data_IF_989654346854
#
_entry.id   IF_989654346854
#
_cell.length_a   1.000
_cell.length_b   1.000
_cell.length_c   1.000
_cell.angle_alpha   90.00
_cell.angle_beta   90.00
_cell.angle_gamma   90.00
#
_symmetry.space_group_name_H-M   'P 1'
#
loop_
_entity.id
_entity.type
_entity.pdbx_description
1 polymer ?
#
# COMPACT_ATOMS: atom_id res chain seq x y z
N UNK A 1 13.81 3.99 -61.81
CA UNK A 1 12.79 3.62 -61.50
C UNK A 1 12.45 3.27 -60.02
N UNK A 2 11.67 4.12 -59.44
CA UNK A 2 11.08 3.01 -57.98
C UNK A 2 12.31 3.03 -57.22
N UNK A 3 11.69 3.78 -55.67
CA UNK A 3 10.59 4.41 -55.14
C UNK A 3 11.33 4.75 -53.78
N UNK A 4 10.53 6.33 -53.09
CA UNK A 4 11.06 6.30 -52.14
C UNK A 4 10.25 5.37 -51.27
N UNK A 5 10.85 5.06 -49.66
CA UNK A 5 9.80 4.26 -48.63
C UNK A 5 10.40 4.90 -47.38
N UNK A 6 9.47 5.52 -46.64
CA UNK A 6 9.39 6.38 -45.37
C UNK A 6 9.81 6.34 -43.89
N UNK A 7 10.59 7.48 -43.66
CA UNK A 7 11.18 7.40 -42.40
C UNK A 7 10.10 8.30 -41.52
N UNK A 8 9.16 7.62 -41.03
CA UNK A 8 8.11 7.95 -39.46
C UNK A 8 7.83 6.84 -38.70
N UNK A 9 8.49 7.02 -37.80
CA UNK A 9 8.70 6.37 -36.76
C UNK A 9 9.32 6.85 -35.24
N UNK A 10 9.39 7.87 -34.39
CA UNK A 10 10.14 7.19 -33.57
C UNK A 10 9.43 8.52 -32.36
N UNK A 11 8.18 8.80 -32.11
CA UNK A 11 7.74 9.36 -31.18
C UNK A 11 7.24 8.90 -29.99
N UNK A 12 6.46 7.98 -30.35
CA UNK A 12 5.75 6.93 -29.52
C UNK A 12 6.34 6.14 -28.38
N UNK A 13 7.56 5.84 -28.74
CA UNK A 13 7.97 5.37 -27.48
C UNK A 13 8.86 5.69 -26.46
N UNK A 14 9.33 7.11 -26.62
CA UNK A 14 9.81 7.98 -25.76
C UNK A 14 9.05 8.21 -24.64
N UNK A 15 7.57 8.26 -24.81
CA UNK A 15 6.62 8.78 -23.95
C UNK A 15 6.37 7.57 -22.89
N UNK A 16 5.83 6.13 -23.55
CA UNK A 16 5.82 4.86 -22.84
C UNK A 16 6.63 4.32 -22.08
N UNK A 17 8.09 4.38 -22.50
CA UNK A 17 9.51 4.76 -21.76
C UNK A 17 9.08 5.19 -20.26
N UNK A 18 9.19 6.45 -20.74
CA UNK A 18 9.14 7.48 -19.72
C UNK A 18 8.19 7.32 -18.33
N UNK A 19 6.74 7.24 -18.99
CA UNK A 19 5.46 6.81 -18.10
C UNK A 19 5.64 5.45 -17.28
N UNK A 20 6.50 4.76 -17.85
CA UNK A 20 6.50 3.12 -17.00
C UNK A 20 7.64 3.03 -16.26
N UNK A 21 8.86 3.88 -16.22
CA UNK A 21 9.28 3.84 -15.51
C UNK A 21 9.33 4.92 -14.12
N UNK A 22 8.40 6.30 -14.59
CA UNK A 22 7.66 6.82 -13.39
C UNK A 22 6.66 5.88 -12.73
N UNK A 23 6.12 5.03 -12.93
CA UNK A 23 5.27 4.00 -12.50
C UNK A 23 5.97 3.11 -11.40
N UNK A 24 7.04 2.90 -12.03
CA UNK A 24 8.15 1.71 -11.45
C UNK A 24 8.36 2.42 -10.29
N UNK A 25 9.04 3.70 -10.55
CA UNK A 25 9.42 4.73 -9.48
C UNK A 25 8.51 4.81 -8.38
N UNK A 26 7.30 4.98 -8.65
CA UNK A 26 6.02 5.35 -7.66
C UNK A 26 6.01 4.19 -7.20
N UNK A 27 5.60 2.83 -7.56
CA UNK A 27 5.64 1.54 -7.01
C UNK A 27 6.75 1.38 -5.99
N UNK A 28 7.83 1.46 -6.16
CA UNK A 28 8.77 1.47 -5.38
C UNK A 28 9.12 2.36 -4.62
N UNK A 29 8.58 3.76 -4.85
CA UNK A 29 8.84 5.02 -3.76
C UNK A 29 8.18 4.56 -2.74
N UNK A 30 6.39 4.18 -3.28
CA UNK A 30 5.39 4.34 -2.22
C UNK A 30 4.91 3.34 -1.99
N UNK A 31 5.61 1.82 -2.06
CA UNK A 31 5.76 0.42 -1.45
C UNK A 31 4.38 0.60 -1.37
N UNK A 32 3.42 0.47 -2.71
CA UNK A 32 1.78 -0.02 -2.92
C UNK A 32 1.39 -1.66 -2.96
N UNK A 33 3.04 -2.47 -2.57
CA UNK A 33 2.78 -3.83 -2.19
C UNK A 33 1.73 -4.56 -1.58
N UNK A 34 0.90 -3.88 -1.13
CA UNK A 34 -0.81 -4.08 -0.05
C UNK A 34 -0.20 -4.43 1.31
N UNK A 35 1.01 -5.02 1.44
CA UNK A 35 1.45 -5.60 2.55
C UNK A 35 1.48 -4.67 3.91
N UNK A 36 0.39 -4.25 5.00
CA UNK A 36 0.54 -3.34 6.31
C UNK A 36 0.32 -4.76 7.36
N UNK A 37 1.12 -5.14 7.12
CA UNK A 37 1.10 -7.06 8.55
C UNK A 37 1.01 -5.88 9.97
N UNK A 38 -0.22 -6.95 11.22
CA UNK A 38 0.27 -6.86 12.25
C UNK A 38 0.93 -7.17 12.72
N UNK A 39 1.86 -7.45 13.84
CA UNK A 39 2.46 -8.37 14.68
C UNK A 39 2.17 -9.58 14.76
N UNK A 40 1.03 -9.90 14.79
CA UNK A 40 0.28 -11.23 14.90
C UNK A 40 0.29 -11.73 13.37
N UNK A 41 0.10 -10.98 12.28
CA UNK A 41 -0.23 -11.25 10.63
C UNK A 41 1.57 -11.54 10.35
N UNK A 42 2.61 -11.02 11.05
CA UNK A 42 4.04 -11.15 10.85
C UNK A 42 4.66 -12.09 11.63
N UNK A 43 4.38 -12.64 12.22
CA UNK A 43 4.11 -13.94 13.12
C UNK A 43 3.76 -15.06 12.28
N UNK A 44 2.58 -15.03 11.65
CA UNK A 44 1.88 -15.98 10.58
C UNK A 44 2.91 -15.78 9.19
N UNK A 45 2.92 -15.23 8.54
CA UNK A 45 3.93 -14.67 7.26
C UNK A 45 5.46 -15.75 8.13
N UNK A 46 5.65 -15.65 8.38
CA UNK A 46 7.19 -16.70 9.03
C UNK A 46 6.51 -17.96 8.87
N UNK A 47 5.69 -18.01 10.07
CA UNK A 47 4.91 -19.48 9.89
C UNK A 47 4.80 -19.86 9.20
N UNK A 48 4.11 -19.35 8.13
CA UNK A 48 3.55 -19.74 6.88
C UNK A 48 5.05 -20.34 5.90
N UNK A 49 5.82 -19.19 5.69
CA UNK A 49 6.88 -19.18 5.20
C UNK A 49 7.88 -20.48 5.32
N UNK A 50 8.04 -20.66 6.84
CA UNK A 50 8.62 -21.71 7.63
C UNK A 50 8.10 -23.06 7.11
N UNK A 51 6.37 -23.05 6.44
CA UNK A 51 6.19 -24.50 6.42
C UNK A 51 6.07 -24.42 4.60
N UNK A 52 5.97 -23.41 3.77
CA UNK A 52 5.91 -23.61 2.50
C UNK A 52 6.78 -23.32 1.74
N UNK A 53 7.59 -22.96 1.89
CA UNK A 53 8.90 -21.81 1.36
C UNK A 53 10.35 -22.01 2.42
N UNK A 54 10.28 -22.69 3.23
CA UNK A 54 12.03 -22.88 3.84
C UNK A 54 12.94 -22.77 3.21
N UNK A 55 13.29 -23.20 1.88
CA UNK A 55 14.36 -22.81 1.51
C UNK A 55 14.53 -21.49 1.05
N UNK A 56 13.43 -20.53 0.91
CA UNK A 56 13.53 -19.16 0.55
C UNK A 56 13.60 -18.48 2.00
N UNK A 57 13.92 -18.97 3.35
CA UNK A 57 14.23 -18.73 4.37
C UNK A 57 15.56 -18.76 4.72
N UNK A 58 15.82 -20.28 4.48
CA UNK A 58 17.82 -20.12 4.59
C UNK A 58 18.53 -19.27 3.72
N UNK A 59 17.80 -19.34 1.93
CA UNK A 59 18.32 -18.15 1.19
C UNK A 59 18.63 -16.39 1.84
N UNK A 60 17.59 -16.48 3.06
CA UNK A 60 17.60 -14.92 3.17
C UNK A 60 18.46 -14.90 3.93
N UNK A 61 18.27 -15.97 5.26
CA UNK A 61 19.82 -16.33 6.07
C UNK A 61 21.53 -15.81 5.79
N UNK A 62 21.61 -16.98 4.98
CA UNK A 62 22.46 -17.25 4.09
C UNK A 62 22.96 -15.39 3.45
N UNK A 63 22.39 -14.93 2.86
CA UNK A 63 22.59 -13.28 2.62
C UNK A 63 23.19 -12.76 3.68
N UNK A 64 22.37 -12.39 4.93
CA UNK A 64 21.88 -11.50 5.89
C UNK A 64 23.01 -11.78 6.67
N UNK A 65 23.86 -13.45 6.86
CA UNK A 65 24.91 -13.39 7.42
C UNK A 65 26.26 -13.66 7.10
N UNK A 66 26.69 -14.03 5.80
CA UNK A 66 27.55 -13.69 4.91
C UNK A 66 28.80 -14.94 5.88
N UNK A 67 28.24 -16.16 6.45
CA UNK A 67 29.09 -16.77 7.51
C UNK A 67 29.65 -18.44 6.52
N UNK A 68 30.73 -18.74 6.37
CA UNK A 68 31.32 -20.00 6.30
C UNK A 68 31.25 -20.82 6.98
N UNK A 69 30.66 -20.63 8.42
CA UNK A 69 30.42 -21.95 9.18
C UNK A 69 29.13 -22.43 8.72
N UNK A 70 29.18 -23.83 9.09
CA UNK A 70 28.14 -24.74 8.41
C UNK A 70 27.28 -24.91 9.78
N UNK A 71 26.01 -24.19 9.33
CA UNK A 71 24.91 -23.93 9.95
C UNK A 71 24.06 -25.10 10.02
N UNK A 72 23.07 -25.52 10.95
CA UNK A 72 22.24 -26.08 9.83
C UNK A 72 20.64 -25.30 9.89
N UNK A 73 19.58 -25.87 8.89
CA UNK A 73 18.55 -25.26 8.33
C UNK A 73 17.65 -24.67 9.49
N UNK A 74 17.67 -25.46 10.77
CA UNK A 74 16.62 -25.28 11.72
C UNK A 74 17.33 -24.32 12.69
N UNK A 75 18.81 -23.78 12.89
CA UNK A 75 19.24 -22.95 13.67
C UNK A 75 19.55 -21.90 12.91
N UNK A 76 19.23 -21.86 11.07
CA UNK A 76 19.32 -20.63 10.54
C UNK A 76 17.96 -19.77 10.68
N UNK A 77 16.77 -21.00 10.70
CA UNK A 77 15.39 -20.15 10.58
C UNK A 77 15.00 -19.80 12.41
N UNK A 78 15.32 -20.45 13.47
CA UNK A 78 15.57 -20.24 14.73
C UNK A 78 16.04 -18.35 14.84
N UNK A 79 17.52 -18.35 14.49
CA UNK A 79 17.95 -17.09 14.22
C UNK A 79 17.56 -15.85 13.80
N UNK A 80 17.03 -16.48 12.41
CA UNK A 80 15.76 -15.67 11.73
C UNK A 80 14.66 -14.93 12.49
N UNK A 81 14.22 -15.90 13.10
CA UNK A 81 13.53 -15.87 13.90
C UNK A 81 13.29 -15.13 15.29
N UNK A 82 14.52 -14.99 15.81
CA UNK A 82 14.82 -14.24 16.84
C UNK A 82 15.47 -13.00 16.03
N UNK A 83 15.89 -12.58 15.42
CA UNK A 83 15.74 -11.44 15.28
C UNK A 83 14.68 -10.87 14.11
N UNK A 84 13.92 -11.14 13.88
CA UNK A 84 12.14 -10.57 13.09
C UNK A 84 11.32 -10.97 14.33
N UNK A 85 10.99 -11.59 15.29
CA UNK A 85 9.97 -11.69 16.19
C UNK A 85 10.24 -12.13 17.63
N UNK A 86 11.63 -11.33 17.75
CA UNK A 86 11.57 -11.51 19.48
C UNK A 86 10.90 -11.01 20.19
N UNK A 87 10.35 -11.61 21.61
CA UNK A 87 9.96 -11.04 22.19
C UNK A 87 9.13 -9.38 22.26
N UNK A 88 10.49 -8.89 22.77
CA UNK A 88 10.98 -7.70 22.60
C UNK A 88 10.16 -6.84 21.55
N UNK A 89 10.14 -6.99 20.37
CA UNK A 89 9.96 -6.46 19.29
C UNK A 89 8.61 -6.97 18.76
N UNK A 90 8.14 -7.99 19.13
CA UNK A 90 6.76 -8.09 18.93
C UNK A 90 5.77 -7.37 20.72
N UNK A 91 6.18 -7.74 21.57
CA UNK A 91 5.82 -6.68 22.88
C UNK A 91 5.52 -4.71 21.95
N UNK A 92 6.66 -4.62 21.35
CA UNK A 92 6.99 -2.88 20.59
C UNK A 92 6.18 -3.03 19.34
N UNK A 93 4.96 -4.16 18.78
CA UNK A 93 4.48 -4.20 17.52
C UNK A 93 5.61 -3.66 16.22
N UNK A 94 6.91 -3.72 16.71
CA UNK A 94 8.06 -3.72 15.90
C UNK A 94 8.45 -5.32 14.89
N UNK A 95 7.01 -6.40 14.92
CA UNK A 95 7.83 -7.39 14.18
C UNK A 95 8.47 -7.29 12.40
N UNK A 96 9.32 -7.98 12.16
CA UNK A 96 9.49 -7.65 10.97
C UNK A 96 9.31 -9.38 9.91
N UNK A 97 8.46 -8.72 8.54
CA UNK A 97 8.13 -9.56 7.77
C UNK A 97 8.66 -9.17 6.06
N UNK A 98 8.87 -10.55 5.43
CA UNK A 98 9.27 -10.48 4.14
C UNK A 98 7.56 -10.14 3.30
N UNK A 99 7.86 -9.09 2.36
CA UNK A 99 7.26 -8.80 1.02
C UNK A 99 7.74 -9.00 -0.27
N UNK A 100 6.32 -9.76 -1.13
CA UNK A 100 6.87 -10.37 -2.42
C UNK A 100 6.64 -9.68 -3.73
N UNK A 101 7.18 -9.09 -4.47
CA UNK A 101 7.17 -8.96 -6.03
C UNK A 101 7.64 -9.01 -6.84
N UNK A 102 7.82 -8.77 -7.69
CA UNK A 102 8.28 -8.28 -9.58
C UNK A 102 9.74 -7.84 -8.92
N UNK A 103 10.95 -7.78 -9.31
CA UNK A 103 11.87 -7.11 -8.97
C UNK A 103 11.95 -5.58 -9.41
N UNK A 104 10.62 -5.13 -10.20
CA UNK A 104 10.61 -3.84 -10.41
C UNK A 104 9.26 -3.65 -9.19
N UNK A 105 9.41 -4.25 -8.35
CA UNK A 105 8.32 -4.21 -7.41
C UNK A 105 6.56 -3.76 -7.35
N UNK A 106 5.94 -4.30 -8.73
CA UNK A 106 4.98 -4.68 -9.24
C UNK A 106 4.66 -6.01 -8.62
N UNK A 107 3.31 -5.39 -8.58
CA UNK A 107 2.51 -7.32 -8.10
C UNK A 107 1.27 -7.28 -9.40
N UNK A 108 1.48 -8.15 -10.60
CA UNK A 108 0.52 -7.98 -11.80
C UNK A 108 -0.07 -8.83 -11.52
N UNK A 109 -0.32 -10.31 -11.20
CA UNK A 109 -0.57 -11.36 -10.35
C UNK A 109 -1.63 -11.47 -9.29
N UNK A 110 -1.66 -9.96 -8.87
CA UNK A 110 -2.09 -10.02 -7.73
C UNK A 110 -2.11 -11.03 -6.64
N UNK A 111 -1.20 -11.25 -6.82
CA UNK A 111 -0.87 -12.45 -5.64
C UNK A 111 -0.10 -11.94 -4.41
N UNK A 112 -0.62 -13.03 -3.47
CA UNK A 112 -0.17 -12.46 -2.05
C UNK A 112 0.18 -13.86 -1.22
N UNK A 113 1.36 -13.17 -0.56
CA UNK A 113 1.91 -14.26 0.57
C UNK A 113 0.37 -15.18 1.87
N UNK A 114 1.11 -16.33 2.36
CA UNK A 114 0.07 -16.67 2.99
C UNK A 114 0.33 -16.19 4.83
N UNK A 115 -0.47 -14.85 5.47
CA UNK A 115 -0.40 -13.87 6.62
C UNK A 115 -0.60 -14.99 8.10
N UNK A 116 -1.18 -16.08 7.81
CA UNK A 116 -1.63 -16.79 9.41
C UNK A 116 -0.45 -18.53 9.04
N UNK A 117 -0.16 -18.96 10.01
CA UNK A 117 0.36 -20.78 9.70
C UNK A 117 -0.70 -21.86 9.46
N UNK A 118 -1.86 -21.37 9.39
CA UNK A 118 -3.19 -21.82 9.01
C UNK A 118 -3.42 -22.20 7.56
N UNK A 119 -2.85 -20.77 7.09
CA UNK A 119 -2.87 -20.60 5.40
C UNK A 119 -2.42 -21.82 4.45
N UNK A 120 -3.13 -22.21 3.57
CA UNK A 120 -2.95 -22.98 2.62
C UNK A 120 -1.37 -22.60 1.86
N UNK A 121 -0.54 -23.65 1.03
CA UNK A 121 0.71 -22.89 0.45
C UNK A 121 -0.18 -22.40 -1.05
N UNK A 122 0.04 -21.69 -1.36
CA UNK A 122 -0.33 -20.77 -2.31
C UNK A 122 1.24 -21.24 -3.40
N UNK A 123 0.93 -21.64 -4.44
CA UNK A 123 2.40 -20.79 -5.34
C UNK A 123 2.86 -19.46 -6.01
N UNK A 124 4.25 -19.55 -5.55
CA UNK A 124 4.38 -17.69 -5.76
C UNK A 124 4.69 -18.21 -6.91
N UNK A 125 4.46 -16.81 -7.95
CA UNK A 125 5.06 -16.52 -9.45
C UNK A 125 6.58 -16.84 -9.52
N UNK A 126 7.03 -17.32 -10.44
CA UNK A 126 8.41 -17.42 -10.68
C UNK A 126 9.28 -16.53 -10.87
N UNK A 127 8.30 -15.17 -11.57
CA UNK A 127 9.29 -13.81 -11.57
C UNK A 127 9.59 -13.14 -9.74
N UNK A 128 8.55 -13.88 -8.97
CA UNK A 128 8.56 -12.94 -7.44
C UNK A 128 9.51 -13.30 -6.36
N UNK A 129 10.23 -12.21 -6.19
CA UNK A 129 11.20 -12.42 -5.19
C UNK A 129 10.99 -11.32 -3.56
N UNK A 130 11.81 -12.17 -2.63
CA UNK A 130 11.36 -11.16 -1.60
C UNK A 130 12.22 -9.40 -2.04
N UNK A 131 11.38 -8.94 -2.10
CA UNK A 131 12.09 -7.37 -2.66
C UNK A 131 11.78 -6.64 -1.16
N UNK A 132 11.34 -6.63 -0.15
CA UNK A 132 11.90 -6.03 1.65
C UNK A 132 11.61 -6.87 1.96
N UNK A 133 12.48 -6.26 3.72
CA UNK A 133 11.74 -6.51 4.87
C UNK A 133 11.38 -5.38 5.75
N UNK A 134 10.67 -5.86 5.61
CA UNK A 134 8.99 -4.71 5.98
C UNK A 134 9.01 -4.88 7.80
N UNK A 135 8.92 -3.83 8.73
CA UNK A 135 8.93 -3.66 10.11
C UNK A 135 6.98 -3.13 10.24
N UNK A 136 6.11 -3.79 11.19
CA UNK A 136 5.29 -3.58 11.59
C UNK A 136 4.69 -2.37 12.28
N UNK A 137 3.68 -1.38 11.90
CA UNK A 137 4.22 -0.43 12.23
C UNK A 137 2.45 0.14 13.13
N UNK A 138 1.49 -0.25 12.39
CA UNK A 138 0.23 -0.38 13.09
C UNK A 138 0.11 -1.20 14.05
N UNK A 139 -0.67 -0.38 14.63
CA UNK A 139 -1.43 -1.12 16.51
C UNK A 139 -1.88 -2.12 16.35
N UNK A 140 -3.52 -1.88 15.47
CA UNK A 140 -4.23 -2.68 15.24
C UNK A 140 -4.37 -2.98 14.04
N UNK A 141 -5.43 -3.82 13.23
CA UNK A 141 -5.64 -4.27 11.94
C UNK A 141 -7.13 -3.56 11.84
N UNK A 142 -6.85 -2.80 10.67
CA UNK A 142 -8.06 -2.01 9.73
C UNK A 142 -9.42 -2.96 9.03
N UNK A 143 -10.42 -2.55 9.09
CA UNK A 143 -11.48 -3.49 8.14
C UNK A 143 -10.92 -3.13 6.91
N UNK A 144 -11.22 -4.24 6.14
CA UNK A 144 -11.05 -4.34 4.91
C UNK A 144 -12.16 -3.14 3.86
N UNK A 145 -11.66 -2.63 2.73
CA UNK A 145 -12.90 -2.08 1.82
C UNK A 145 -11.82 -1.94 0.30
N UNK A 146 -12.23 -2.47 -0.73
CA UNK A 146 -12.62 -2.13 -1.72
C UNK A 146 -13.33 -1.60 -2.40
N UNK A 147 -12.79 -1.82 -4.25
CA UNK A 147 -14.07 -1.31 -5.28
C UNK A 147 -14.37 -2.59 -6.20
N UNK A 148 -16.06 -2.65 -6.17
CA UNK A 148 -16.38 -3.65 -7.25
C UNK A 148 -15.63 -3.66 -8.28
N UNK A 149 -15.44 -2.29 -8.79
CA UNK A 149 -14.99 -1.64 -10.71
C UNK A 149 -13.75 -0.47 -10.09
N UNK A 150 -12.41 -0.72 -10.78
CA UNK A 150 -12.27 0.34 -10.96
C UNK A 150 -12.06 0.83 -12.22
N UNK A 151 -12.26 -0.09 -13.16
CA UNK A 151 -11.50 0.15 -14.44
C UNK A 151 -12.13 1.39 -15.18
N UNK A 152 -13.16 2.54 -14.78
CA UNK A 152 -13.64 3.83 -15.17
C UNK A 152 -13.56 4.94 -14.61
N UNK A 153 -13.03 4.59 -12.82
CA UNK A 153 -13.20 5.65 -12.31
C UNK A 153 -11.84 5.12 -10.92
N UNK A 154 -10.66 6.13 -10.82
CA UNK A 154 -9.84 5.60 -9.43
C UNK A 154 -9.75 7.08 -8.88
N UNK A 155 -8.67 7.08 -7.92
CA UNK A 155 -7.89 8.50 -7.61
C UNK A 155 -6.52 8.20 -8.45
N UNK A 156 -6.90 9.55 -9.18
CA UNK A 156 -5.52 9.35 -10.23
C UNK A 156 -4.21 10.36 -8.93
N UNK A 157 -5.03 11.12 -8.15
CA UNK A 157 -3.76 11.49 -6.90
C UNK A 157 -4.58 12.07 -5.68
N UNK A 158 -3.37 12.03 -5.17
CA UNK A 158 -4.06 12.23 -3.60
C UNK A 158 -2.52 13.71 -3.13
N UNK A 159 -2.50 14.70 -2.32
CA UNK A 159 -1.82 15.54 -2.24
C UNK A 159 -2.16 16.24 -0.78
N UNK A 160 -1.19 16.10 -0.21
CA UNK A 160 -1.34 16.17 1.58
C UNK A 160 -0.38 17.51 1.51
N UNK A 161 -0.52 18.53 1.83
CA UNK A 161 0.67 19.60 2.27
C UNK A 161 2.00 19.38 0.83
N UNK A 162 2.93 18.92 1.45
CA UNK A 162 4.15 18.84 0.31
C UNK A 162 4.52 16.92 -0.37
N UNK A 163 3.35 16.55 0.27
CA UNK A 163 3.06 14.54 0.13
C UNK A 163 2.33 14.51 -1.11
N UNK A 164 2.49 14.31 -2.39
CA UNK A 164 2.02 13.61 -3.36
C UNK A 164 2.14 12.20 -3.94
N UNK A 165 0.94 11.16 -4.10
CA UNK A 165 1.04 10.51 -4.40
C UNK A 165 -0.13 9.94 -5.93
N UNK A 166 1.04 9.84 -6.70
CA UNK A 166 0.08 9.63 -7.91
C UNK A 166 -0.20 8.06 -8.46
N UNK A 167 -1.54 7.53 -8.43
CA UNK A 167 -2.13 5.88 -8.87
C UNK A 167 -2.16 5.39 -9.49
N UNK A 168 -2.13 4.58 -9.79
CA UNK A 168 -2.54 3.62 -11.01
C UNK A 168 -3.81 2.58 -10.87
N UNK A 169 -5.17 2.94 -11.50
CA UNK A 169 -6.40 2.60 -10.75
C UNK A 169 -6.44 0.69 -10.85
N UNK A 170 -6.09 0.75 -9.04
CA UNK A 170 -7.25 -0.35 -8.35
C UNK A 170 -8.39 -0.29 -7.75
N UNK A 171 -8.54 -1.62 -7.36
CA UNK A 171 -10.21 -1.32 -6.02
C UNK A 171 -9.62 -1.10 -4.91
N UNK A 172 -8.47 -1.49 -4.52
CA UNK A 172 -7.73 -1.03 -3.42
C UNK A 172 -5.86 -0.50 -3.42
N UNK A 173 -5.77 0.06 -2.62
CA UNK A 173 -4.71 0.76 -2.62
C UNK A 173 -3.62 0.97 -1.52
N UNK A 174 -2.88 0.31 -1.11
CA UNK A 174 -2.33 0.56 0.37
C UNK A 174 -0.75 1.22 0.43
N UNK A 175 -0.42 2.47 0.36
CA UNK A 175 0.49 3.26 0.67
C UNK A 175 1.56 3.35 1.77
N UNK A 176 2.49 2.92 1.73
CA UNK A 176 3.19 2.08 3.09
C UNK A 176 4.35 2.10 3.09
N UNK A 177 4.98 3.00 1.59
CA UNK A 177 6.67 3.44 1.42
C UNK A 177 7.17 4.59 2.33
N UNK A 178 5.65 5.34 1.99
CA UNK A 178 5.90 7.04 2.84
C UNK A 178 5.17 7.00 3.93
N UNK A 179 5.04 7.72 4.92
CA UNK A 179 4.15 7.95 6.19
C UNK A 179 4.17 9.60 5.94
N UNK A 180 2.73 10.02 6.04
CA UNK A 180 2.48 11.28 5.51
C UNK A 180 3.02 11.81 7.13
N UNK A 181 3.31 13.30 7.34
CA UNK A 181 2.73 14.16 9.02
C UNK A 181 1.79 14.63 8.66
N UNK A 182 1.05 14.29 9.90
CA UNK A 182 0.10 15.18 9.89
C UNK A 182 0.43 16.11 11.67
N UNK A 183 0.68 17.82 11.03
CA UNK A 183 1.38 18.29 12.80
C UNK A 183 -0.06 18.42 13.86
N UNK A 184 -0.05 18.19 15.06
CA UNK A 184 -1.19 18.55 16.11
C UNK A 184 -0.91 20.02 15.80
N UNK A 185 -2.86 20.53 16.07
CA UNK A 185 -3.23 21.85 15.76
C UNK A 185 -2.98 22.72 14.53
N UNK A 186 -2.06 21.85 13.52
CA UNK A 186 -2.40 22.72 12.02
C UNK A 186 -3.21 21.97 11.30
N UNK A 187 -3.84 22.85 10.35
CA UNK A 187 -4.27 23.06 9.45
C UNK A 187 -3.50 22.63 8.22
N UNK A 188 -4.29 21.17 7.34
CA UNK A 188 -3.11 20.72 6.21
C UNK A 188 -4.30 20.55 5.13
N UNK A 189 -3.45 21.00 4.39
CA UNK A 189 -4.65 21.20 2.66
C UNK A 189 -3.90 19.78 2.17
N UNK A 190 -5.46 19.82 1.23
CA UNK A 190 -5.37 18.07 0.83
C UNK A 190 -6.39 18.45 -0.76
N UNK A 191 -6.04 17.66 -1.53
CA UNK A 191 -6.48 17.46 -2.49
C UNK A 191 -6.91 15.91 -3.33
N UNK A 192 -7.88 16.28 -3.78
CA UNK A 192 -7.90 14.57 -4.38
C UNK A 192 -8.56 14.81 -5.60
N UNK A 193 -7.75 13.81 -6.59
CA UNK A 193 -7.69 13.88 -7.92
C UNK A 193 -8.73 12.88 -8.27
N UNK A 194 -9.78 13.15 -9.27
CA UNK A 194 -10.28 11.88 -9.65
C UNK A 194 -9.56 11.28 -10.52
N UNK A 195 -9.45 10.02 -11.28
CA UNK A 195 -9.24 9.61 -12.46
C UNK A 195 -10.11 9.13 -12.86
N UNK A 196 -9.89 9.19 -14.56
CA UNK A 196 -11.41 8.70 -15.77
C UNK A 196 -10.74 8.52 -16.93
N UNK A 197 -11.16 7.61 -17.88
CA UNK A 197 -10.26 6.73 -18.61
C UNK A 197 -11.45 7.41 -19.88
N UNK A 198 -12.19 8.18 -19.02
CA UNK A 198 -13.17 8.79 -20.79
C UNK A 198 -12.90 10.44 -20.44
N UNK A 199 -11.84 11.02 -20.45
CA UNK A 199 -11.54 12.23 -20.22
C UNK A 199 -12.74 13.18 -20.41
N UNK A 200 -13.45 12.90 -21.88
CA UNK A 200 -14.79 13.86 -22.14
C UNK A 200 -15.87 13.56 -21.36
N UNK A 201 -16.12 12.68 -20.29
CA UNK A 201 -17.45 12.39 -19.38
C UNK A 201 -16.92 12.93 -17.61
N UNK A 202 -16.72 13.71 -16.92
CA UNK A 202 -15.98 14.20 -15.75
C UNK A 202 -17.25 12.82 -14.91
N UNK A 203 -16.78 12.28 -14.52
CA UNK A 203 -17.62 11.34 -13.72
C UNK A 203 -18.03 11.87 -12.37
N UNK A 204 -19.31 12.46 -11.83
CA UNK A 204 -19.45 12.40 -10.80
C UNK A 204 -19.57 11.67 -9.63
N UNK A 205 -18.38 11.78 -8.91
CA UNK A 205 -17.44 10.62 -7.85
C UNK A 205 -18.13 11.58 -6.60
N UNK A 206 -18.09 10.29 -5.69
CA UNK A 206 -18.18 10.97 -3.92
C UNK A 206 -16.97 11.19 -3.68
N UNK A 207 -16.68 11.07 -2.94
CA UNK A 207 -15.24 11.32 -2.21
C UNK A 207 -15.31 11.27 -0.48
N UNK A 208 -14.91 10.36 0.36
CA UNK A 208 -15.22 10.23 1.52
C UNK A 208 -13.74 10.52 1.72
N UNK A 209 -12.68 10.51 2.99
CA UNK A 209 -11.48 10.69 4.13
C UNK A 209 -11.94 10.62 5.32
N UNK A 210 -11.88 9.59 5.75
CA UNK A 210 -11.18 9.13 7.34
C UNK A 210 -9.49 9.31 7.99
N UNK A 211 -9.83 9.68 9.30
CA UNK A 211 -8.50 9.69 9.29
C UNK A 211 -8.79 8.82 11.31
N UNK A 212 -7.89 7.89 11.46
CA UNK A 212 -7.85 6.78 12.66
C UNK A 212 -7.35 7.73 14.12
N UNK A 213 -8.05 8.76 14.60
CA UNK A 213 -7.02 9.53 15.39
C UNK A 213 -6.84 8.95 16.90
N UNK A 214 -7.75 8.28 16.73
CA UNK A 214 -8.02 7.57 18.74
C UNK A 214 -6.60 6.13 18.33
N UNK A 215 -6.25 5.86 17.21
CA UNK A 215 -5.36 4.76 16.78
C UNK A 215 -5.95 3.32 17.59
N UNK A 216 -7.46 3.02 17.26
CA UNK A 216 -7.80 2.42 17.82
C UNK A 216 -8.31 1.04 16.52
N UNK A 217 -7.69 1.64 15.52
CA UNK A 217 -7.90 0.84 14.68
C UNK A 217 -9.49 0.81 13.82
N UNK A 218 -10.54 1.58 13.96
CA UNK A 218 -11.63 1.88 13.26
C UNK A 218 -11.52 3.24 12.66
N UNK A 219 -12.87 3.18 12.03
CA UNK A 219 -12.91 4.69 11.72
C UNK A 219 -14.57 5.17 11.93
N UNK A 220 -14.33 5.54 13.51
CA UNK A 220 -15.61 6.44 13.54
C UNK A 220 -16.30 7.03 12.58
N UNK A 221 -17.30 7.58 12.97
CA UNK A 221 -17.97 8.47 12.30
C UNK A 221 -17.44 9.51 12.61
N UNK A 222 -16.78 10.50 13.76
CA UNK A 222 -15.75 11.95 14.21
C UNK A 222 -14.54 11.61 13.12
N UNK A 223 -14.42 10.75 12.91
CA UNK A 223 -13.24 10.93 12.18
C UNK A 223 -12.93 10.76 10.71
N UNK A 224 -14.30 10.92 10.17
CA UNK A 224 -14.62 11.22 8.73
C UNK A 224 -14.19 12.71 8.26
N UNK A 225 -13.18 12.88 8.26
CA UNK A 225 -12.88 14.45 7.95
C UNK A 225 -12.68 15.55 6.52
N UNK A 226 -13.46 14.44 5.53
CA UNK A 226 -14.13 14.80 4.81
C UNK A 226 -15.09 13.84 3.72
N UNK A 227 -16.25 14.56 3.81
CA UNK A 227 -17.36 13.71 2.38
C UNK A 227 -17.82 15.11 1.24
N UNK A 228 -17.46 14.69 0.28
CA UNK A 228 -18.11 15.67 -0.98
C UNK A 228 -18.41 14.42 -2.15
N UNK A 229 -19.37 15.30 -3.26
CA UNK A 229 -19.44 14.61 -4.56
C UNK A 229 -18.84 16.07 -5.22
N UNK A 230 -18.16 15.71 -6.67
CA UNK A 230 -18.22 16.47 -7.49
C UNK A 230 -17.69 15.43 -8.65
N UNK A 231 -17.52 16.56 -9.92
CA UNK A 231 -17.37 16.00 -11.39
C UNK A 231 -15.99 16.63 -11.62
N UNK A 232 -15.01 17.12 -10.44
CA UNK A 232 -14.14 18.00 -10.43
C UNK A 232 -12.92 17.56 -9.36
N UNK A 233 -11.90 18.33 -9.06
CA UNK A 233 -11.18 18.04 -7.82
C UNK A 233 -11.41 18.22 -6.41
N UNK A 234 -11.37 17.59 -5.88
CA UNK A 234 -11.74 17.87 -4.19
C UNK A 234 -10.30 18.59 -3.59
N UNK A 235 -10.75 19.94 -3.42
CA UNK A 235 -9.72 20.66 -2.46
C UNK A 235 -10.33 21.26 -1.00
N UNK A 236 -9.86 20.59 -0.07
CA UNK A 236 -10.03 20.87 1.52
C UNK A 236 -8.72 20.99 2.02
N UNK A 237 -9.39 21.18 3.09
CA UNK A 237 -8.65 21.62 4.38
C UNK A 237 -8.58 21.11 5.80
N UNK A 238 -7.82 19.71 6.56
CA UNK A 238 -8.48 19.05 7.61
C UNK A 238 -7.49 19.82 8.84
N UNK A 239 -8.40 20.25 9.85
CA UNK A 239 -7.88 20.74 10.91
C UNK A 239 -7.46 19.48 11.76
N UNK A 240 -6.14 19.33 12.09
CA UNK A 240 -5.66 18.11 13.17
C UNK A 240 -5.63 19.06 14.25
N UNK A 241 -6.36 18.10 14.80
CA UNK A 241 -7.08 18.55 16.66
C UNK A 241 -5.35 18.14 17.52
N UNK A 242 -5.24 19.26 18.25
CA UNK A 242 -3.90 19.84 19.24
C UNK A 242 -3.85 18.80 20.10
N UNK A 243 -4.83 17.67 20.58
CA UNK A 243 -4.77 16.99 21.82
C UNK A 243 -4.55 15.76 21.22
N UNK A 244 -3.99 15.13 19.83
CA UNK A 244 -4.25 14.26 19.64
C UNK A 244 -3.21 13.00 19.69
N UNK A 245 -3.33 11.71 19.52
CA UNK A 245 -2.19 10.94 20.19
C UNK A 245 -1.16 11.06 19.28
N UNK A 246 0.29 11.05 19.68
CA UNK A 246 1.29 11.16 18.43
C UNK A 246 1.34 9.75 17.90
N UNK A 247 1.60 9.28 17.23
CA UNK A 247 2.22 7.81 16.52
C UNK A 247 1.75 7.94 15.34
N UNK A 248 1.36 6.66 14.40
CA UNK A 248 1.49 6.44 13.17
C UNK A 248 0.14 5.67 13.16
N UNK A 249 -0.78 5.81 11.92
CA UNK A 249 -2.41 6.00 12.05
C UNK A 249 -2.49 5.62 10.77
N UNK A 250 -3.54 5.40 10.12
CA UNK A 250 -4.30 5.24 9.20
C UNK A 250 -4.94 6.30 8.79
N UNK A 251 -5.12 6.69 7.44
CA UNK A 251 -5.94 7.72 6.53
C UNK A 251 -6.38 6.91 5.66
N UNK A 252 -7.90 6.64 5.34
CA UNK A 252 -8.36 5.90 4.19
C UNK A 252 -8.97 7.33 3.41
N UNK A 253 -8.83 6.91 2.27
CA UNK A 253 -9.28 7.72 1.39
C UNK A 253 -10.45 6.87 0.06
N UNK A 254 -11.51 7.20 -0.48
CA UNK A 254 -12.30 6.02 -0.81
C UNK A 254 -13.16 7.70 -1.96
N UNK A 255 -12.92 6.93 -3.17
CA UNK A 255 -13.67 7.60 -4.19
C UNK A 255 -14.63 6.90 -4.39
N UNK A 256 -16.09 6.76 -4.86
CA UNK A 256 -17.07 6.04 -5.70
C UNK A 256 -18.30 6.77 -6.36
N UNK A 257 -18.22 6.45 -7.48
CA UNK A 257 -19.08 7.31 -8.58
C UNK A 257 -20.57 6.33 -8.74
N UNK A 258 -20.85 5.37 -7.64
CA UNK A 258 -21.95 4.93 -7.24
C UNK A 258 -22.63 5.73 -5.75
N UNK A 259 -21.92 6.59 -5.38
CA UNK A 259 -22.66 7.33 -4.57
C UNK A 259 -21.74 7.23 -3.24
N UNK A 260 -20.95 6.17 -2.62
CA UNK A 260 -20.17 5.85 -1.50
C UNK A 260 -21.09 5.48 -0.50
N UNK A 261 -20.29 4.98 0.66
CA UNK A 261 -20.88 4.57 2.06
C UNK A 261 -19.54 5.94 3.37
N UNK A 262 -20.42 6.04 4.15
CA UNK A 262 -20.29 6.61 5.31
C UNK A 262 -19.46 5.67 6.34
N UNK A 263 -19.35 4.89 6.07
CA UNK A 263 -18.95 3.26 6.82
C UNK A 263 -17.67 3.35 6.38
N UNK A 264 -16.63 3.19 6.60
CA UNK A 264 -14.63 2.94 5.98
C UNK A 264 -14.72 1.86 5.92
N UNK A 265 -15.55 0.86 6.20
CA UNK A 265 -15.05 -0.62 6.50
C UNK A 265 -16.05 -1.47 5.32
N UNK A 266 -17.03 -0.29 4.56
CA UNK A 266 -18.12 -1.11 3.70
C UNK A 266 -17.35 -1.22 1.93
N UNK A 267 -17.47 -2.21 1.55
CA UNK A 267 -17.23 -2.01 0.09
C UNK A 267 -18.05 -1.01 -1.03
N UNK A 268 -17.08 -0.33 -1.86
CA UNK A 268 -17.60 0.64 -2.73
C UNK A 268 -17.60 0.63 -3.77
N UNK A 269 -18.18 1.13 -4.75
CA UNK A 269 -19.31 0.43 -6.30
C UNK A 269 -17.84 0.51 -7.31
N UNK A 270 -17.81 1.91 -7.60
CA UNK A 270 -16.92 2.34 -8.94
C UNK A 270 -16.14 3.39 -8.66
N UNK A 271 -14.90 3.04 -8.44
CA UNK A 271 -13.84 3.92 -7.88
C UNK A 271 -12.38 2.82 -7.24
N UNK A 272 -11.89 4.12 -6.49
CA UNK A 272 -10.91 3.19 -5.56
C UNK A 272 -10.60 3.56 -3.82
N UNK A 273 -10.17 2.76 -3.21
CA UNK A 273 -9.68 2.83 -1.51
C UNK A 273 -8.75 3.00 -1.45
N UNK A 274 -7.70 3.80 -1.01
CA UNK A 274 -6.66 4.45 -0.60
C UNK A 274 -6.55 4.37 0.61
N UNK A 275 -5.45 3.53 1.17
CA UNK A 275 -4.92 3.51 2.50
C UNK A 275 -3.30 4.03 3.04
N UNK A 276 -3.02 5.47 3.52
CA UNK A 276 -2.00 5.94 3.66
C UNK A 276 -1.52 5.83 5.23
N UNK A 277 -0.64 5.47 5.45
CA UNK A 277 0.18 5.59 6.66
C UNK A 277 0.58 6.78 6.72
N UNK A 278 -0.46 7.65 7.80
CA UNK A 278 0.20 8.83 8.83
C UNK A 278 0.83 9.18 9.59
N UNK A 279 1.45 10.37 10.38
CA UNK A 279 2.07 9.81 11.50
C UNK A 279 1.98 11.26 12.30
N UNK A 280 1.34 11.50 13.42
CA UNK A 280 0.76 12.53 14.46
C UNK A 280 2.11 13.02 14.99
N UNK A 281 1.83 14.39 14.96
CA UNK A 281 2.84 14.79 15.83
C UNK A 281 3.28 16.20 16.03
#
# INVERSE_FOLDING_TARGET
>A
MIKQLLAASSVLCVASSALANTELEQTANYNELGDLLTASQAQGRFAWLEKCYDGLLVEVWERAFDTTQIISKEEKLNQLKALWLSPQRLAQGKAQYLTFANTDFTNPYDWHAGNSATDACSTMPPEYVPVALKTTILAHQYCDNTAFDNEWEWVSKVSIDNFTHESVGRDYTAVSGKVVTLSAGRTVSMTITPGNKEPDYPSFVAARVWIDWDQDGQFSTSEMVFKSASDGIFKFAVNVPAEQLDGVTLMRVATDAGGGSDDACNRIHYGEVEDYLVTIR
#
